data_IF_743866044584
#
_entry.id   IF_743866044584
#
_cell.length_a   1.000
_cell.length_b   1.000
_cell.length_c   1.000
_cell.angle_alpha   90.00
_cell.angle_beta   90.00
_cell.angle_gamma   90.00
#
_symmetry.space_group_name_H-M   'P 1'
#
loop_
_entity.id
_entity.type
_entity.pdbx_description
1 polymer ?
#
# COMPACT_ATOMS: atom_id res chain seq x y z
N UNK A 1 11.83 3.10 16.85
CA UNK A 1 11.40 4.76 16.92
C UNK A 1 12.01 5.08 15.84
N UNK A 2 10.97 5.31 14.81
CA UNK A 2 11.47 5.99 13.21
C UNK A 2 12.34 7.37 13.67
N UNK A 3 13.25 8.31 12.87
CA UNK A 3 13.77 9.06 13.19
C UNK A 3 13.34 9.81 12.24
N UNK A 4 11.84 10.67 12.95
CA UNK A 4 11.81 11.71 11.80
C UNK A 4 12.61 13.24 11.47
N UNK A 5 13.21 13.55 12.43
CA UNK A 5 14.33 14.71 11.79
C UNK A 5 15.13 13.93 10.91
N UNK A 6 15.85 12.86 10.82
CA UNK A 6 16.83 12.54 10.14
C UNK A 6 15.62 12.62 8.62
N UNK A 7 14.68 12.36 8.30
CA UNK A 7 13.99 11.98 7.40
C UNK A 7 13.83 13.08 6.92
N UNK A 8 13.51 14.59 7.42
CA UNK A 8 13.29 15.49 7.29
C UNK A 8 14.63 16.56 6.59
N UNK A 9 15.73 16.11 7.45
CA UNK A 9 16.87 16.79 6.95
C UNK A 9 16.93 15.88 5.17
N UNK A 10 16.81 14.83 4.85
CA UNK A 10 16.59 14.51 3.62
C UNK A 10 15.70 15.25 2.85
N UNK A 11 14.79 15.24 3.07
CA UNK A 11 13.73 15.98 2.31
C UNK A 11 14.35 17.75 2.38
N UNK A 12 15.25 18.26 2.86
CA UNK A 12 15.43 19.52 2.87
C UNK A 12 17.10 19.24 1.56
N UNK A 13 17.78 18.58 1.76
CA UNK A 13 18.69 18.08 0.60
C UNK A 13 17.92 17.69 -1.14
N UNK A 14 16.49 17.00 -0.61
CA UNK A 14 16.24 17.17 -2.23
C UNK A 14 15.55 18.13 -2.21
N UNK A 15 14.83 19.46 -1.71
CA UNK A 15 14.30 20.62 -1.83
C UNK A 15 15.07 21.36 -2.61
N UNK A 16 16.45 20.88 -1.50
CA UNK A 16 17.35 22.46 -2.62
C UNK A 16 17.84 21.61 -3.41
N UNK A 17 17.95 20.39 -3.87
CA UNK A 17 18.68 19.94 -5.38
C UNK A 17 17.29 20.23 -6.30
N UNK A 18 16.00 19.87 -6.13
CA UNK A 18 15.04 20.48 -7.07
C UNK A 18 14.10 21.88 -6.73
N UNK A 19 14.85 22.71 -6.15
CA UNK A 19 14.97 24.51 -5.93
C UNK A 19 13.50 24.38 -5.80
N UNK A 20 12.92 23.62 -4.81
CA UNK A 20 11.83 23.88 -4.51
C UNK A 20 11.89 24.49 -3.05
N UNK A 21 10.83 25.84 -3.07
CA UNK A 21 10.97 26.96 -1.49
C UNK A 21 10.08 26.16 -0.33
N UNK A 22 8.84 25.90 -0.61
CA UNK A 22 8.08 24.92 -0.05
C UNK A 22 7.15 23.93 -0.44
N UNK A 23 6.77 23.32 0.69
CA UNK A 23 6.42 21.58 0.32
C UNK A 23 4.75 21.94 1.13
N UNK A 24 3.77 21.71 0.86
CA UNK A 24 2.81 21.44 1.30
C UNK A 24 2.35 19.68 1.24
N UNK A 25 2.16 19.42 2.72
CA UNK A 25 1.53 17.54 2.75
C UNK A 25 0.39 17.76 3.46
N UNK A 26 -0.90 17.31 2.53
CA UNK A 26 -2.04 17.07 3.54
C UNK A 26 -1.56 15.89 4.07
N UNK A 27 -2.71 15.50 5.35
CA UNK A 27 -2.79 13.84 6.33
C UNK A 27 -2.55 12.96 4.98
N UNK A 28 -1.60 12.09 4.90
CA UNK A 28 -0.80 11.00 4.17
C UNK A 28 0.24 10.48 4.45
N UNK A 29 0.38 9.32 3.93
CA UNK A 29 2.03 8.32 4.24
C UNK A 29 3.40 9.23 4.18
N UNK A 30 3.26 10.74 3.05
CA UNK A 30 4.27 11.56 3.46
C UNK A 30 4.36 12.33 4.48
N UNK A 31 2.87 12.90 5.32
CA UNK A 31 3.45 13.28 5.94
C UNK A 31 3.35 12.58 7.52
N UNK A 32 2.70 11.48 7.43
CA UNK A 32 3.24 10.34 8.74
C UNK A 32 4.81 10.25 8.34
N UNK A 33 5.33 9.96 7.18
CA UNK A 33 6.54 9.38 7.13
C UNK A 33 7.37 10.58 8.01
N UNK A 34 7.49 11.99 7.62
CA UNK A 34 8.49 12.86 7.94
C UNK A 34 8.31 13.75 9.64
N UNK A 35 6.65 13.08 10.00
CA UNK A 35 6.05 13.86 11.30
C UNK A 35 6.09 12.94 12.14
N UNK A 36 5.20 11.67 11.99
CA UNK A 36 4.80 10.24 12.77
C UNK A 36 3.05 11.11 13.03
N UNK A 37 3.12 11.95 12.18
CA UNK A 37 0.97 12.30 12.57
C UNK A 37 0.34 11.44 11.83
N UNK A 38 0.12 10.51 12.21
CA UNK A 38 -0.64 9.05 11.80
C UNK A 38 -2.26 9.18 11.01
N UNK A 39 -2.09 9.19 9.47
CA UNK A 39 -2.97 8.88 8.84
C UNK A 39 -4.09 7.60 9.22
N UNK A 40 -5.75 8.59 8.70
CA UNK A 40 -6.66 7.41 9.04
C UNK A 40 -6.41 5.95 7.74
N UNK A 41 -5.75 5.12 7.78
CA UNK A 41 -5.61 3.99 7.50
C UNK A 41 -6.89 3.14 7.71
N UNK A 42 -7.33 2.75 6.84
CA UNK A 42 -7.41 2.59 4.87
C UNK A 42 -8.30 4.04 4.38
N UNK A 43 -9.10 4.62 4.71
CA UNK A 43 -9.55 5.58 4.66
C UNK A 43 -8.87 7.07 4.59
N UNK A 44 -8.63 7.18 3.09
CA UNK A 44 -8.44 8.75 2.56
C UNK A 44 -9.38 9.07 2.16
N UNK A 45 -9.48 10.57 2.96
CA UNK A 45 -10.84 11.61 2.14
C UNK A 45 -11.70 11.64 2.71
N UNK A 46 -11.80 11.03 3.75
CA UNK A 46 -12.90 11.83 4.82
C UNK A 46 -12.79 12.91 5.68
N UNK A 47 -13.39 13.68 5.48
CA UNK A 47 -13.76 15.10 6.12
C UNK A 47 -14.51 15.36 7.39
N UNK A 48 -14.12 14.78 8.65
CA UNK A 48 -15.13 14.41 10.08
C UNK A 48 -14.59 15.87 10.28
N UNK A 49 -14.39 16.83 10.15
CA UNK A 49 -14.06 18.18 10.89
C UNK A 49 -14.19 19.44 10.16
N UNK A 50 -14.68 20.23 10.61
CA UNK A 50 -15.07 22.08 10.12
C UNK A 50 -13.74 22.52 9.88
N UNK A 51 -13.46 23.10 8.33
CA UNK A 51 -11.92 23.03 7.78
C UNK A 51 -10.81 21.91 7.24
N UNK A 52 -11.58 20.62 7.68
CA UNK A 52 -10.65 19.16 7.16
C UNK A 52 -9.90 19.69 6.07
N UNK A 53 -10.06 20.63 4.74
CA UNK A 53 -9.07 21.01 3.84
C UNK A 53 -7.67 21.63 4.68
N UNK A 54 -7.93 22.37 5.50
CA UNK A 54 -6.40 23.11 5.68
C UNK A 54 -5.46 21.83 6.76
N UNK A 55 -5.96 20.63 6.78
CA UNK A 55 -4.91 19.72 7.96
C UNK A 55 -3.84 19.19 6.91
N UNK A 56 -2.71 19.30 7.95
CA UNK A 56 -1.65 19.29 7.23
C UNK A 56 -0.13 20.23 7.36
N UNK A 57 0.74 20.03 7.11
CA UNK A 57 2.07 20.71 7.63
C UNK A 57 2.81 21.28 6.21
N UNK A 58 3.37 22.53 6.41
CA UNK A 58 3.93 22.97 5.15
C UNK A 58 5.83 22.61 6.29
N UNK A 59 6.81 22.72 5.26
CA UNK A 59 8.24 21.97 5.07
C UNK A 59 8.73 22.94 4.17
N UNK A 60 9.71 23.89 4.86
CA UNK A 60 10.99 24.44 4.34
C UNK A 60 12.16 23.43 4.77
N UNK A 61 13.05 24.16 3.50
CA UNK A 61 14.57 23.29 4.05
C UNK A 61 14.93 23.82 5.42
N UNK A 62 15.42 22.98 5.89
CA UNK A 62 16.25 23.33 7.41
C UNK A 62 15.64 23.72 8.19
N UNK A 63 14.31 24.28 8.07
CA UNK A 63 13.16 24.38 9.38
C UNK A 63 12.33 23.52 9.56
N UNK A 64 11.92 23.84 11.11
CA UNK A 64 11.14 22.73 11.42
C UNK A 64 9.58 23.19 10.76
N UNK A 65 8.85 21.85 10.96
CA UNK A 65 7.29 22.02 9.87
C UNK A 65 6.27 23.15 10.77
N UNK A 66 5.41 23.64 10.11
CA UNK A 66 4.63 24.62 10.43
C UNK A 66 3.50 24.03 9.65
N UNK A 67 2.55 23.59 10.81
CA UNK A 67 1.47 22.26 10.64
C UNK A 67 -0.04 23.36 10.58
N UNK A 68 -0.83 23.20 10.51
CA UNK A 68 -2.01 23.45 10.19
C UNK A 68 -2.87 22.50 10.19
N UNK A 69 -3.71 22.59 11.46
CA UNK A 69 -4.68 21.32 11.79
C UNK A 69 -6.53 22.81 12.56
N UNK A 70 -7.08 21.49 11.92
CA UNK A 70 -8.43 21.80 12.47
C UNK A 70 -8.61 21.32 14.21
N UNK A 71 -9.41 22.13 14.98
CA UNK A 71 -9.43 21.99 16.43
C UNK A 71 -9.03 20.64 16.73
N UNK A 72 -9.49 20.05 16.43
CA UNK A 72 -10.34 18.38 16.55
C UNK A 72 -9.54 17.66 16.48
N UNK A 73 -8.46 17.35 15.35
CA UNK A 73 -7.39 17.17 14.84
C UNK A 73 -6.44 17.18 16.03
N UNK A 74 -5.86 18.86 15.99
CA UNK A 74 -4.92 19.45 17.12
C UNK A 74 -4.88 18.80 18.28
N UNK A 75 -6.18 18.28 18.86
CA UNK A 75 -7.03 18.44 20.07
C UNK A 75 -6.46 16.64 20.46
N UNK A 76 -6.91 15.78 19.28
CA UNK A 76 -7.32 14.03 19.41
C UNK A 76 -6.26 13.33 19.10
N UNK A 77 -5.57 13.71 17.89
CA UNK A 77 -4.75 13.39 17.00
C UNK A 77 -3.44 13.67 17.18
N UNK A 78 -2.83 14.72 17.88
CA UNK A 78 -1.65 15.20 17.38
C UNK A 78 -0.72 14.86 19.10
N UNK A 79 0.02 14.39 18.77
CA UNK A 79 1.14 13.85 19.87
C UNK A 79 1.37 14.77 20.48
N UNK A 80 1.84 14.78 21.92
CA UNK A 80 2.04 16.16 22.64
C UNK A 80 3.65 16.36 22.22
N UNK A 81 4.82 15.63 21.71
CA UNK A 81 5.82 15.88 21.36
C UNK A 81 6.21 16.25 19.83
N UNK A 82 5.04 16.69 19.24
CA UNK A 82 5.15 17.10 17.67
C UNK A 82 6.18 18.08 17.59
N UNK A 83 7.32 18.14 16.82
CA UNK A 83 8.14 19.25 16.47
C UNK A 83 7.80 20.20 15.58
N UNK A 84 7.72 21.14 15.51
CA UNK A 84 7.30 22.11 15.04
C UNK A 84 6.36 23.38 15.32
N UNK A 85 5.91 23.79 14.85
CA UNK A 85 4.54 25.12 14.98
C UNK A 85 3.16 24.79 14.44
N UNK A 86 2.76 24.82 15.61
CA UNK A 86 0.86 24.12 15.03
C UNK A 86 0.19 25.46 15.13
N UNK A 87 -0.60 25.84 13.64
CA UNK A 87 -1.31 27.04 13.76
C UNK A 87 -2.94 26.23 13.66
N UNK A 88 -3.48 26.10 14.91
CA UNK A 88 -5.18 25.92 15.31
C UNK A 88 -5.72 26.28 14.36
N UNK A 89 -6.78 25.95 13.62
CA UNK A 89 -8.17 26.37 13.09
C UNK A 89 -9.30 25.86 13.70
N UNK A 90 -10.20 26.71 14.48
CA UNK A 90 -11.59 26.53 15.29
C UNK A 90 -12.90 26.39 14.00
N UNK A 91 -13.32 26.06 14.19
CA UNK A 91 -14.97 25.42 13.26
C UNK A 91 -15.47 26.86 13.33
N UNK A 92 -15.42 27.88 14.01
CA UNK A 92 -16.19 29.28 13.63
C UNK A 92 -15.21 30.55 13.07
N UNK A 93 -13.44 29.58 12.95
CA UNK A 93 -12.67 30.67 12.66
C UNK A 93 -13.11 30.61 10.32
N UNK A 94 -12.42 32.13 10.20
CA UNK A 94 -12.11 32.22 8.31
C UNK A 94 -11.06 31.17 8.36
N UNK A 95 -11.00 29.91 7.68
CA UNK A 95 -9.73 29.12 7.60
C UNK A 95 -9.09 29.43 6.87
N UNK A 96 -9.77 30.61 5.58
CA UNK A 96 -9.28 30.87 4.16
C UNK A 96 -8.25 31.52 4.85
N UNK A 97 -8.35 32.80 5.32
CA UNK A 97 -7.82 33.91 6.16
C UNK A 97 -6.64 33.41 6.82
N UNK A 98 -6.89 32.40 7.77
CA UNK A 98 -5.53 31.57 8.49
C UNK A 98 -4.88 31.07 7.47
N UNK A 99 -4.97 30.27 6.74
CA UNK A 99 -4.11 29.86 6.02
C UNK A 99 -3.39 30.24 5.07
N UNK A 100 -4.36 31.32 4.24
CA UNK A 100 -3.45 32.66 4.09
C UNK A 100 -2.31 33.22 4.68
N UNK A 101 -2.56 33.72 5.61
CA UNK A 101 -1.42 34.24 7.16
C UNK A 101 -0.81 33.12 7.00
N UNK A 102 -0.67 31.84 7.32
CA UNK A 102 0.40 31.27 7.85
C UNK A 102 1.19 30.78 6.46
N UNK A 103 0.59 30.76 4.78
CA UNK A 103 1.58 30.74 3.94
C UNK A 103 2.05 32.14 3.56
N UNK A 104 1.66 33.46 3.99
CA UNK A 104 2.78 34.41 3.42
C UNK A 104 3.45 34.63 4.62
N UNK A 105 3.35 34.02 5.95
CA UNK A 105 4.09 33.98 6.91
C UNK A 105 5.59 33.31 6.91
N UNK A 106 5.22 32.53 5.96
CA UNK A 106 6.63 31.22 5.63
C UNK A 106 7.39 32.27 4.80
N UNK A 107 6.71 33.29 4.35
CA UNK A 107 8.01 33.97 3.39
C UNK A 107 7.81 33.62 1.91
N UNK A 108 8.43 34.42 1.30
CA UNK A 108 8.42 34.34 -0.37
C UNK A 108 9.06 32.69 -0.83
N UNK A 109 7.73 32.75 -1.42
CA UNK A 109 8.15 30.78 -2.23
C UNK A 109 8.30 31.13 -4.04
N UNK A 110 8.74 31.01 -4.73
CA UNK A 110 8.92 31.04 -5.93
C UNK A 110 8.28 29.77 -7.00
N UNK A 111 8.89 28.57 -5.96
CA UNK A 111 8.22 27.15 -6.59
C UNK A 111 7.62 26.11 -4.91
N UNK A 112 6.58 26.04 -5.14
CA UNK A 112 5.66 25.34 -3.85
C UNK A 112 5.39 24.31 -4.37
N UNK A 113 5.76 22.75 -4.02
CA UNK A 113 5.50 21.64 -4.19
C UNK A 113 3.79 21.02 -3.25
N UNK A 114 3.33 20.38 -4.24
CA UNK A 114 2.11 20.05 -3.00
C UNK A 114 2.10 18.61 -3.16
N UNK A 115 1.64 17.84 -2.54
CA UNK A 115 1.41 16.69 -2.15
C UNK A 115 0.34 15.99 -3.05
N UNK A 116 -0.35 14.54 -3.58
CA UNK A 116 -1.00 14.52 -4.66
C UNK A 116 -2.33 13.96 -4.10
N UNK A 117 -2.21 14.56 -2.00
CA UNK A 117 -2.99 13.84 -1.13
C UNK A 117 -3.60 15.00 -0.60
N UNK A 118 -3.66 16.33 -1.14
CA UNK A 118 -4.24 17.23 -0.61
C UNK A 118 -5.69 17.50 -1.16
N UNK A 119 -6.54 18.07 -0.39
CA UNK A 119 -7.71 19.00 -0.83
C UNK A 119 -7.60 19.84 -1.99
N UNK A 120 -8.96 19.02 -2.96
CA UNK A 120 -8.81 20.34 -3.94
C UNK A 120 -9.26 21.51 -3.34
N UNK A 121 -9.61 22.08 -2.12
CA UNK A 121 -9.84 23.18 -1.67
C UNK A 121 -8.51 23.82 -1.15
N UNK A 122 -7.70 23.11 -1.09
CA UNK A 122 -6.14 23.24 -0.14
C UNK A 122 -5.23 23.62 -1.61
N UNK A 123 -5.10 23.31 -2.59
CA UNK A 123 -4.87 23.50 -3.93
C UNK A 123 -5.42 24.75 -4.15
N UNK A 124 -6.59 25.10 -3.98
CA UNK A 124 -6.98 26.25 -4.87
C UNK A 124 -6.93 27.44 -4.19
N UNK A 125 -7.08 27.20 -2.77
CA UNK A 125 -6.33 28.55 -1.73
C UNK A 125 -4.93 28.90 -2.08
N UNK A 126 -4.47 27.84 -2.09
CA UNK A 126 -2.45 27.84 -2.10
C UNK A 126 -2.38 28.35 -3.41
N UNK A 127 -2.59 28.21 -4.40
CA UNK A 127 -3.29 28.63 -6.01
C UNK A 127 -3.40 30.25 -5.81
N UNK A 128 -4.41 30.49 -5.42
CA UNK A 128 -4.32 31.99 -5.28
C UNK A 128 -3.36 32.37 -4.07
N UNK A 129 -2.71 32.47 -3.17
CA UNK A 129 -1.82 33.02 -2.54
C UNK A 129 -0.93 33.12 -3.12
N UNK A 130 -0.14 32.17 -3.41
CA UNK A 130 1.07 31.93 -4.19
C UNK A 130 1.32 32.11 -6.26
N UNK A 131 0.10 32.29 -6.52
CA UNK A 131 0.17 32.24 -8.08
C UNK A 131 0.21 30.23 -8.70
N UNK A 132 -0.55 29.83 -9.49
CA UNK A 132 -1.00 28.64 -10.30
C UNK A 132 0.59 28.52 -10.89
N UNK A 133 1.12 28.99 -11.29
CA UNK A 133 2.41 29.22 -12.52
C UNK A 133 3.62 28.78 -11.08
N UNK A 134 3.37 28.78 -10.08
CA UNK A 134 4.00 28.62 -8.48
C UNK A 134 4.07 27.12 -8.35
N UNK A 135 3.01 26.54 -8.42
CA UNK A 135 2.86 24.93 -7.97
C UNK A 135 3.12 23.65 -8.66
N UNK A 136 3.93 23.35 -7.81
CA UNK A 136 4.33 22.16 -8.45
C UNK A 136 3.60 20.30 -7.86
N UNK A 137 4.10 19.23 -8.77
CA UNK A 137 3.68 17.87 -8.08
C UNK A 137 5.19 17.68 -7.35
N UNK A 138 4.30 17.21 -5.78
CA UNK A 138 5.46 17.54 -4.80
C UNK A 138 5.50 15.87 -4.15
N UNK A 139 4.69 14.85 -4.66
CA UNK A 139 4.98 13.89 -3.90
C UNK A 139 6.45 12.97 -4.29
N UNK A 140 6.73 13.00 -5.47
CA UNK A 140 8.13 12.46 -5.85
C UNK A 140 9.41 12.99 -4.44
N UNK A 141 9.12 14.02 -4.01
CA UNK A 141 10.26 14.25 -3.09
C UNK A 141 9.77 13.64 -1.68
N UNK A 142 9.25 12.79 -1.39
CA UNK A 142 8.83 12.22 -0.36
C UNK A 142 9.03 10.45 -0.90
N UNK A 143 8.06 10.19 -1.80
CA UNK A 143 8.11 8.88 -2.06
C UNK A 143 9.99 7.93 -2.38
N UNK A 144 10.59 8.93 -3.23
CA UNK A 144 12.21 8.42 -3.76
C UNK A 144 12.61 8.37 -1.89
N UNK A 145 12.62 9.32 -0.80
CA UNK A 145 12.86 9.19 0.33
C UNK A 145 12.23 7.36 0.98
N UNK A 146 11.31 7.09 0.76
CA UNK A 146 10.55 6.28 1.42
C UNK A 146 10.74 4.66 0.24
N UNK A 147 11.24 4.90 -0.74
CA UNK A 147 11.69 3.73 -1.80
C UNK A 147 12.75 2.77 -1.13
N UNK A 148 13.61 3.10 -0.34
CA UNK A 148 14.76 2.56 0.21
C UNK A 148 14.32 2.78 1.58
N UNK A 149 13.73 1.30 2.09
CA UNK A 149 13.66 1.10 3.63
C UNK A 149 14.61 0.97 4.50
N UNK A 150 14.94 1.59 5.66
CA UNK A 150 15.70 1.31 6.97
C UNK A 150 15.51 0.04 7.61
N UNK A 151 16.50 -0.57 8.24
CA UNK A 151 16.52 -1.63 8.97
C UNK A 151 15.31 -1.92 9.88
N UNK A 152 14.55 0.06 10.43
CA UNK A 152 13.58 0.22 11.44
C UNK A 152 12.34 -0.29 10.91
N UNK A 153 12.40 -0.11 9.54
CA UNK A 153 11.18 0.00 8.44
C UNK A 153 10.99 -1.36 7.90
N UNK A 154 12.13 -2.35 7.99
CA UNK A 154 11.97 -3.63 7.23
C UNK A 154 11.66 -4.48 8.68
N UNK A 155 11.90 -3.99 10.13
CA UNK A 155 11.12 -4.85 11.23
C UNK A 155 10.26 -4.71 11.58
N UNK A 156 9.69 -3.38 10.91
CA UNK A 156 8.06 -2.49 11.29
C UNK A 156 7.34 -3.87 10.57
N UNK A 157 7.83 -4.24 8.76
CA UNK A 157 7.11 -4.64 7.58
C UNK A 157 7.10 -5.97 7.80
N UNK A 158 8.11 -7.04 8.71
CA UNK A 158 8.05 -8.01 9.42
C UNK A 158 7.49 -8.27 10.16
N UNK A 159 6.89 -7.10 11.10
CA UNK A 159 6.29 -7.28 11.82
C UNK A 159 4.43 -7.46 11.14
N UNK A 160 4.25 -6.89 10.43
CA UNK A 160 2.89 -6.56 9.74
C UNK A 160 2.41 -7.90 8.96
N UNK A 161 3.74 -8.52 8.25
CA UNK A 161 3.72 -9.77 7.80
C UNK A 161 3.38 -10.95 8.21
N UNK A 162 4.02 -10.77 9.69
CA UNK A 162 3.93 -12.05 11.27
C UNK A 162 2.23 -11.57 11.51
N UNK A 163 1.54 -10.80 11.56
CA UNK A 163 0.38 -11.00 11.50
C UNK A 163 -1.01 -11.41 10.38
N UNK A 164 -0.31 -11.18 9.19
CA UNK A 164 -1.41 -11.90 8.10
C UNK A 164 -1.12 -13.03 8.06
N UNK A 165 0.64 -13.80 8.42
CA UNK A 165 0.32 -14.89 8.44
C UNK A 165 0.13 -15.95 9.54
N UNK A 166 0.10 -15.65 10.94
CA UNK A 166 -1.26 -16.10 11.69
C UNK A 166 -2.24 -15.85 11.17
N UNK A 167 -2.69 -15.08 11.15
CA UNK A 167 -4.56 -14.86 10.06
C UNK A 167 -5.30 -16.35 9.37
N UNK A 168 -3.87 -15.97 8.44
CA UNK A 168 -4.19 -17.03 7.27
C UNK A 168 -4.03 -18.56 7.77
N UNK A 169 -2.90 -18.76 9.10
CA UNK A 169 -3.23 -20.10 9.54
C UNK A 169 -4.26 -20.62 10.05
N UNK A 170 -4.89 -19.53 10.93
CA UNK A 170 -6.03 -19.41 11.74
C UNK A 170 -7.18 -19.84 10.69
N UNK A 171 -7.42 -18.93 9.34
CA UNK A 171 -8.44 -19.41 9.02
C UNK A 171 -8.25 -20.08 7.48
N UNK A 172 -7.18 -20.53 7.26
CA UNK A 172 -7.02 -21.67 6.12
C UNK A 172 -8.26 -22.87 6.21
N UNK A 173 -8.02 -23.45 7.51
CA UNK A 173 -8.86 -24.72 7.94
C UNK A 173 -10.15 -24.50 7.70
N UNK A 174 -10.73 -23.50 7.83
CA UNK A 174 -12.21 -22.78 7.36
C UNK A 174 -13.00 -22.86 6.75
N UNK A 175 -11.87 -22.71 5.39
CA UNK A 175 -12.42 -23.12 3.73
C UNK A 175 -12.96 -24.85 3.61
N UNK A 176 -14.31 -24.89 3.74
CA UNK A 176 -14.82 -26.03 3.98
C UNK A 176 -16.13 -26.34 3.56
N UNK A 177 -16.87 -27.19 2.69
CA UNK A 177 -18.59 -26.44 2.10
C UNK A 177 -19.28 -26.33 2.69
N UNK A 178 -20.06 -25.54 2.75
CA UNK A 178 -21.07 -24.52 3.14
C UNK A 178 -20.45 -23.32 3.77
N UNK A 179 -19.03 -22.85 4.09
CA UNK A 179 -18.72 -21.23 4.62
C UNK A 179 -18.97 -20.51 3.40
N UNK A 180 -19.54 -19.04 4.13
CA UNK A 180 -19.60 -18.00 2.92
C UNK A 180 -18.20 -17.57 2.64
N UNK A 181 -18.52 -16.53 1.63
CA UNK A 181 -16.96 -15.38 1.87
C UNK A 181 -17.37 -14.86 2.83
N UNK A 182 -18.32 -14.11 3.07
CA UNK A 182 -18.45 -13.19 4.22
C UNK A 182 -18.26 -13.69 5.93
N UNK A 183 -18.31 -15.17 6.15
CA UNK A 183 -17.71 -15.48 7.24
C UNK A 183 -16.29 -15.57 7.18
N UNK A 184 -15.91 -16.00 6.09
CA UNK A 184 -14.27 -16.11 5.89
C UNK A 184 -13.56 -14.41 6.00
N UNK A 185 -14.19 -13.68 5.40
CA UNK A 185 -14.06 -12.19 5.91
C UNK A 185 -14.10 -11.35 7.05
N UNK A 186 -15.23 -11.47 7.52
CA UNK A 186 -15.23 -11.87 8.94
C UNK A 186 -13.53 -12.25 10.24
N UNK A 187 -13.72 -13.00 9.69
CA UNK A 187 -12.81 -14.36 10.83
C UNK A 187 -11.24 -13.90 10.32
N UNK A 188 -11.04 -13.09 8.96
CA UNK A 188 -9.80 -12.78 8.50
C UNK A 188 -9.33 -11.42 9.31
N UNK A 189 -10.66 -10.44 9.58
CA UNK A 189 -10.73 -9.10 9.99
C UNK A 189 -10.58 -9.39 11.62
N UNK A 190 -10.62 -10.39 11.96
CA UNK A 190 -10.82 -10.71 13.67
C UNK A 190 -9.63 -11.27 14.07
N UNK A 191 -9.10 -11.90 13.16
CA UNK A 191 -7.67 -12.79 13.33
C UNK A 191 -6.68 -11.30 13.10
N UNK A 192 -6.90 -10.47 11.85
CA UNK A 192 -5.98 -9.75 11.71
C UNK A 192 -5.94 -8.73 12.97
N UNK A 193 -6.82 -8.60 13.71
CA UNK A 193 -6.84 -7.67 15.13
C UNK A 193 -6.24 -8.37 16.39
N UNK A 194 -6.91 -9.59 16.30
CA UNK A 194 -6.10 -10.89 17.60
C UNK A 194 -4.70 -10.79 17.29
N UNK A 195 -4.00 -11.02 15.85
CA UNK A 195 -2.51 -11.18 15.76
C UNK A 195 -1.76 -9.49 16.04
N UNK A 196 -2.48 -8.75 16.29
CA UNK A 196 -1.81 -7.44 16.80
C UNK A 196 -1.64 -6.62 15.58
N UNK A 197 -2.59 -6.68 14.36
CA UNK A 197 -2.63 -5.64 13.49
C UNK A 197 -3.64 -4.08 14.09
N UNK A 198 -3.34 -3.19 13.57
CA UNK A 198 -4.04 -2.07 14.36
C UNK A 198 -5.53 -1.71 12.75
N UNK A 199 -5.32 -2.19 12.15
CA UNK A 199 -6.66 -2.66 11.07
C UNK A 199 -5.72 -3.66 9.87
N UNK A 200 -6.80 -3.83 8.97
CA UNK A 200 -6.60 -3.65 7.81
C UNK A 200 -5.82 -2.48 6.97
N UNK A 201 -4.76 -2.93 5.99
CA UNK A 201 -4.22 -2.24 5.54
C UNK A 201 -5.13 -1.87 4.06
N UNK A 202 -6.11 -2.64 3.56
CA UNK A 202 -7.04 -2.67 2.40
C UNK A 202 -7.96 -3.18 2.69
N UNK A 203 -9.48 -3.06 2.28
CA UNK A 203 -10.76 -3.91 2.33
C UNK A 203 -9.96 -5.30 2.42
N UNK A 204 -10.67 -6.20 2.94
CA UNK A 204 -10.15 -8.03 3.05
C UNK A 204 -11.29 -7.95 1.97
N UNK A 205 -9.72 -8.89 0.60
CA UNK A 205 -10.94 -9.70 -0.72
C UNK A 205 -10.51 -11.15 -0.48
N UNK A 206 -12.17 -11.66 -1.01
CA UNK A 206 -12.06 -12.68 -1.14
C UNK A 206 -12.74 -13.76 -2.03
N UNK A 207 -12.27 -14.36 -2.62
CA UNK A 207 -12.64 -14.26 -3.96
C UNK A 207 -13.04 -16.27 -4.12
N UNK A 208 -14.05 -16.60 -5.27
CA UNK A 208 -14.15 -18.24 -5.53
C UNK A 208 -13.74 -18.03 -7.09
N UNK A 209 -13.27 -19.14 -7.50
CA UNK A 209 -12.69 -19.43 -8.69
C UNK A 209 -13.14 -19.78 -9.91
N UNK A 210 -14.64 -19.40 -9.74
CA UNK A 210 -15.44 -19.42 -10.40
C UNK A 210 -15.88 -17.79 -10.94
N UNK A 211 -15.44 -17.20 -11.49
CA UNK A 211 -15.53 -15.73 -11.94
C UNK A 211 -16.98 -15.82 -13.25
N UNK A 212 -17.88 -15.78 -13.16
CA UNK A 212 -19.03 -16.01 -13.69
C UNK A 212 -19.04 -14.83 -14.61
N UNK A 213 -18.20 -13.80 -14.77
CA UNK A 213 -18.34 -12.43 -15.43
C UNK A 213 -17.68 -13.26 -16.75
N UNK A 214 -18.35 -12.65 -17.81
CA UNK A 214 -17.72 -12.58 -18.80
C UNK A 214 -17.09 -11.47 -19.71
N UNK A 215 -17.00 -10.69 -18.70
CA UNK A 215 -15.99 -9.58 -19.32
C UNK A 215 -14.32 -9.56 -18.66
N UNK A 216 -13.59 -9.17 -19.84
CA UNK A 216 -12.54 -8.98 -18.81
C UNK A 216 -12.28 -7.44 -18.17
N UNK A 217 -11.98 -7.69 -16.91
CA UNK A 217 -11.91 -7.03 -15.63
C UNK A 217 -12.90 -7.15 -13.99
N UNK A 218 -13.85 -7.98 -14.98
CA UNK A 218 -15.04 -7.90 -13.75
C UNK A 218 -14.05 -9.18 -12.78
N UNK A 219 -13.14 -8.67 -12.09
CA UNK A 219 -12.55 -9.02 -10.78
C UNK A 219 -13.69 -8.83 -9.30
N UNK A 220 -14.82 -8.57 -9.91
CA UNK A 220 -15.70 -8.45 -8.59
C UNK A 220 -15.71 -9.76 -8.21
N UNK A 221 -15.58 -9.70 -7.03
CA UNK A 221 -15.88 -10.62 -5.88
C UNK A 221 -17.17 -11.43 -6.23
N UNK A 222 -17.31 -12.21 -6.70
CA UNK A 222 -17.74 -13.28 -7.77
C UNK A 222 -19.52 -14.13 -6.86
N UNK A 223 -19.60 -13.44 -5.74
CA UNK A 223 -21.09 -12.85 -4.59
C UNK A 223 -21.43 -12.19 -4.91
N UNK A 224 -22.50 -11.81 -5.33
CA UNK A 224 -23.09 -10.56 -5.37
C UNK A 224 -23.44 -10.11 -3.93
N UNK A 225 -23.86 -10.99 -2.62
CA UNK A 225 -23.92 -11.26 -1.77
C UNK A 225 -22.51 -11.19 -0.80
N UNK A 226 -21.92 -12.15 -1.38
CA UNK A 226 -21.20 -12.84 -0.25
C UNK A 226 -21.36 -13.96 0.47
N UNK A 227 -22.64 -14.07 0.79
CA UNK A 227 -23.51 -15.01 1.72
C UNK A 227 -23.94 -16.59 0.86
N UNK A 228 -23.77 -16.71 -0.16
CA UNK A 228 -24.10 -18.23 -0.65
C UNK A 228 -22.76 -19.01 -0.23
N UNK A 229 -23.61 -20.31 0.67
CA UNK A 229 -22.51 -21.32 0.75
C UNK A 229 -21.52 -21.96 0.03
N UNK A 230 -20.50 -21.88 0.02
CA UNK A 230 -18.92 -22.24 -0.63
C UNK A 230 -19.69 -23.55 -1.04
N UNK A 231 -19.83 -24.19 -2.49
CA UNK A 231 -19.32 -25.72 -2.66
C UNK A 231 -18.22 -25.92 -2.99
N UNK A 232 -17.90 -27.47 -2.97
CA UNK A 232 -17.06 -28.16 -3.10
C UNK A 232 -16.71 -28.27 -4.30
N UNK A 233 -15.80 -28.62 -4.43
CA UNK A 233 -14.87 -27.66 -6.29
C UNK A 233 -14.43 -26.21 -6.52
N UNK A 234 -13.91 -26.35 -5.26
CA UNK A 234 -13.81 -24.16 -6.12
C UNK A 234 -12.35 -24.54 -5.29
N UNK A 235 -11.74 -23.08 -5.93
CA UNK A 235 -10.80 -22.43 -5.53
C UNK A 235 -11.22 -20.98 -4.34
N UNK A 236 -10.77 -20.75 -3.36
CA UNK A 236 -10.95 -19.77 -2.73
C UNK A 236 -9.76 -18.94 -2.61
N UNK A 237 -9.44 -17.58 -3.22
CA UNK A 237 -8.11 -16.86 -3.04
C UNK A 237 -8.70 -15.93 -1.99
N UNK A 238 -7.39 -15.75 -1.35
CA UNK A 238 -7.39 -14.47 -0.24
C UNK A 238 -6.78 -13.64 -0.35
N UNK A 239 -6.58 -12.51 -0.39
CA UNK A 239 -5.90 -11.09 -0.40
C UNK A 239 -6.34 -10.29 0.93
N UNK A 240 -5.53 -10.25 1.57
CA UNK A 240 -5.29 -9.20 2.82
C UNK A 240 -4.12 -8.73 3.41
N UNK A 241 -4.35 -7.50 3.85
CA UNK A 241 -3.04 -6.86 4.70
C UNK A 241 -3.36 -6.92 6.07
N UNK A 242 -2.30 -6.65 6.78
CA UNK A 242 -2.94 -5.85 8.41
C UNK A 242 -1.61 -4.33 8.20
N UNK A 243 -1.56 -3.70 9.44
CA UNK A 243 -0.67 -2.66 9.25
C UNK A 243 -0.25 -2.55 10.41
N UNK A 244 0.88 -2.28 10.85
CA UNK A 244 1.69 -2.43 12.27
C UNK A 244 2.98 -0.88 11.95
N UNK A 245 2.71 -0.37 13.19
CA UNK A 245 3.86 0.64 13.29
C UNK A 245 3.47 1.95 11.82
N UNK A 246 2.12 1.71 11.41
CA UNK A 246 1.87 2.14 10.52
C UNK A 246 2.09 1.77 8.73
N UNK A 247 3.18 0.69 8.94
CA UNK A 247 3.71 0.05 7.67
C UNK A 247 2.40 -1.07 7.39
N UNK A 248 2.17 -1.25 6.14
CA UNK A 248 1.43 -2.41 5.61
C UNK A 248 2.13 -3.71 5.44
N UNK A 249 1.30 -4.69 5.38
CA UNK A 249 1.73 -5.73 4.79
C UNK A 249 0.44 -6.01 3.95
N UNK A 250 0.72 -6.63 2.86
CA UNK A 250 -0.20 -7.17 1.39
C UNK A 250 -0.05 -8.60 1.66
N UNK A 251 -0.94 -9.44 1.23
CA UNK A 251 -0.52 -11.34 1.54
C UNK A 251 -1.73 -11.82 0.92
N UNK A 252 -1.49 -12.72 -0.01
CA UNK A 252 -2.45 -13.74 -0.89
C UNK A 252 -2.08 -14.77 -0.97
N UNK A 253 -2.79 -15.99 -0.96
CA UNK A 253 -3.11 -17.41 -0.98
C UNK A 253 -4.45 -17.88 -1.37
N UNK A 254 -4.12 -18.91 -2.09
CA UNK A 254 -5.19 -20.03 -2.66
C UNK A 254 -5.40 -21.22 -1.43
N UNK A 255 -6.47 -21.20 -1.23
CA UNK A 255 -7.19 -22.66 -0.75
C UNK A 255 -7.79 -23.31 -1.47
N UNK A 256 -8.27 -24.72 -1.73
CA UNK A 256 -9.22 -25.37 -2.52
C UNK A 256 -9.97 -26.19 -1.76
N UNK A 257 -11.14 -25.73 -1.62
CA UNK A 257 -12.62 -26.77 -1.13
C UNK A 257 -12.58 -28.03 -1.99
N UNK A 258 -12.31 -28.96 -0.95
CA UNK A 258 -12.42 -30.14 -1.66
C UNK A 258 -10.82 -30.77 -2.32
N UNK A 259 -10.55 -31.91 -3.17
CA UNK A 259 -9.39 -32.40 -3.69
C UNK A 259 -9.35 -31.60 -4.86
N UNK A 260 -7.94 -30.76 -5.27
CA UNK A 260 -8.11 -29.77 -6.46
C UNK A 260 -8.15 -30.56 -8.10
N UNK A 261 -8.30 -30.64 -8.73
CA UNK A 261 -8.04 -31.57 -10.34
C UNK A 261 -6.86 -31.40 -10.59
N UNK A 262 -5.83 -31.76 -11.57
CA UNK A 262 -4.75 -32.07 -11.94
C UNK A 262 -4.54 -30.35 -12.74
N UNK A 263 -5.60 -29.98 -13.47
CA UNK A 263 -5.56 -28.56 -14.16
C UNK A 263 -5.42 -27.23 -13.17
N UNK A 264 -5.86 -27.03 -11.72
CA UNK A 264 -5.92 -26.24 -10.96
C UNK A 264 -4.34 -26.70 -10.43
N UNK A 265 -3.89 -27.93 -9.96
CA UNK A 265 -2.33 -28.14 -9.51
C UNK A 265 -1.21 -27.75 -10.33
N UNK A 266 -1.38 -27.92 -11.82
CA UNK A 266 -0.46 -27.24 -12.66
C UNK A 266 -0.31 -25.72 -13.05
N UNK A 267 -1.67 -25.28 -12.27
CA UNK A 267 -1.41 -23.71 -12.83
C UNK A 267 -1.37 -23.22 -11.82
N UNK A 268 -1.40 -23.80 -10.03
CA UNK A 268 -0.36 -23.46 -9.46
C UNK A 268 0.91 -23.81 -8.76
N UNK A 269 1.76 -24.50 -9.84
CA UNK A 269 2.98 -25.10 -9.87
C UNK A 269 3.41 -24.15 -10.70
N UNK A 270 2.60 -23.45 -12.14
CA UNK A 270 3.15 -22.44 -12.89
C UNK A 270 3.14 -21.23 -12.47
N UNK A 271 2.65 -21.05 -11.80
CA UNK A 271 2.34 -19.62 -10.41
C UNK A 271 3.56 -19.23 -9.76
N UNK A 272 3.69 -20.55 -8.48
CA UNK A 272 4.72 -21.03 -7.92
C UNK A 272 6.28 -20.46 -8.89
N UNK A 273 6.03 -21.57 -9.92
CA UNK A 273 8.14 -21.22 -10.66
C UNK A 273 7.88 -19.71 -11.12
N UNK A 274 6.95 -19.08 -10.97
CA UNK A 274 6.57 -17.44 -11.82
C UNK A 274 7.36 -16.68 -10.47
N UNK A 275 6.90 -16.96 -9.38
CA UNK A 275 6.77 -16.36 -8.08
C UNK A 275 8.40 -16.59 -7.49
N UNK A 276 8.64 -17.49 -7.75
CA UNK A 276 9.93 -17.73 -7.45
C UNK A 276 11.32 -17.31 -8.40
N UNK A 277 10.74 -16.74 -9.79
CA UNK A 277 11.49 -16.35 -10.85
C UNK A 277 11.71 -15.11 -10.91
N UNK A 278 10.36 -14.48 -10.48
CA UNK A 278 9.91 -12.49 -9.93
C UNK A 278 11.11 -12.59 -8.96
N UNK A 279 11.06 -13.15 -8.07
CA UNK A 279 11.99 -13.19 -6.52
C UNK A 279 13.76 -13.71 -7.01
N UNK A 280 13.92 -14.10 -7.76
CA UNK A 280 15.63 -14.41 -8.05
C UNK A 280 16.01 -13.54 -8.43
N UNK A 281 15.27 -12.88 -9.23
CA UNK A 281 15.13 -11.59 -10.67
C UNK A 281 15.79 -10.20 -9.80
N UNK A 282 15.12 -10.21 -8.89
CA UNK A 282 14.81 -8.66 -7.74
C UNK A 282 16.13 -8.63 -7.10
N UNK A 283 17.40 -8.07 -7.72
CA UNK A 283 18.30 -7.30 -7.04
C UNK A 283 18.78 -6.21 -7.69
N UNK A 284 19.75 -5.46 -6.90
CA UNK A 284 19.61 -3.72 -7.25
C UNK A 284 20.34 -4.05 -8.80
N UNK A 285 20.04 -2.95 -9.60
CA UNK A 285 20.39 -2.53 -10.58
C UNK A 285 19.25 -3.59 -11.66
N UNK A 286 18.53 -4.58 -11.33
CA UNK A 286 17.57 -4.95 -12.47
C UNK A 286 16.46 -3.68 -12.35
N UNK A 287 16.00 -4.07 -13.82
CA UNK A 287 14.38 -2.79 -14.08
C UNK A 287 14.02 -3.61 -13.33
N UNK A 288 12.89 -2.89 -12.97
CA UNK A 288 11.31 -3.38 -12.61
C UNK A 288 10.60 -4.40 -13.73
N UNK A 289 10.55 -3.63 -14.78
CA UNK A 289 9.99 -4.54 -16.40
C UNK A 289 10.66 -5.59 -16.29
N UNK A 290 12.01 -6.34 -15.95
CA UNK A 290 12.91 -7.25 -16.18
C UNK A 290 12.58 -8.37 -15.09
N UNK A 291 12.25 -7.63 -13.58
CA UNK A 291 11.40 -8.90 -13.03
C UNK A 291 10.08 -9.32 -13.06
N UNK A 292 9.70 -8.04 -13.55
CA UNK A 292 7.83 -8.57 -14.31
C UNK A 292 8.32 -9.58 -15.11
N UNK A 293 9.23 -9.67 -16.07
CA UNK A 293 9.36 -10.42 -17.42
C UNK A 293 9.71 -11.78 -16.56
N UNK A 294 10.51 -11.53 -16.05
CA UNK A 294 11.05 -12.97 -14.85
C UNK A 294 10.56 -13.87 -14.45
N UNK A 295 8.98 -13.57 -13.72
CA UNK A 295 8.18 -14.32 -13.33
C UNK A 295 6.67 -14.29 -14.13
N UNK A 296 6.45 -13.54 -15.40
CA UNK A 296 5.79 -14.01 -16.59
C UNK A 296 6.72 -15.61 -17.65
N UNK A 297 7.49 -15.49 -17.47
CA UNK A 297 7.98 -16.31 -18.26
C UNK A 297 8.08 -17.68 -17.99
N UNK A 298 7.63 -18.68 -16.71
CA UNK A 298 7.15 -19.81 -16.65
C UNK A 298 5.72 -20.06 -17.00
N UNK A 299 4.91 -19.14 -16.41
CA UNK A 299 3.90 -18.83 -16.38
C UNK A 299 3.36 -18.59 -18.14
N UNK A 300 4.00 -18.39 -19.01
CA UNK A 300 3.69 -18.31 -19.82
C UNK A 300 4.15 -19.45 -20.47
N UNK A 301 5.10 -19.78 -20.51
CA UNK A 301 5.45 -21.50 -21.39
C UNK A 301 4.99 -22.72 -20.86
N UNK A 302 4.37 -22.45 -19.31
CA UNK A 302 3.04 -23.51 -19.13
C UNK A 302 1.62 -23.31 -20.03
N UNK A 303 1.89 -21.91 -20.91
CA UNK A 303 0.64 -21.88 -21.77
C UNK A 303 -0.91 -20.95 -21.12
N UNK A 304 -0.23 -20.75 -19.70
CA UNK A 304 -1.40 -19.95 -19.40
C UNK A 304 -1.05 -18.52 -19.12
N UNK A 305 0.36 -17.92 -19.92
CA UNK A 305 0.35 -16.18 -20.02
C UNK A 305 -0.57 -15.27 -20.23
N UNK A 306 -1.75 -15.82 -21.08
CA UNK A 306 -3.70 -15.05 -21.03
C UNK A 306 -4.24 -14.77 -20.00
N UNK A 307 -4.11 -15.73 -18.98
CA UNK A 307 -4.89 -15.48 -18.54
C UNK A 307 -3.75 -14.66 -17.04
N UNK A 308 -2.73 -14.70 -17.33
CA UNK A 308 -1.97 -13.54 -16.49
C UNK A 308 -2.01 -11.74 -16.64
N UNK A 309 -3.14 -11.45 -16.43
CA UNK A 309 -3.88 -9.98 -16.65
C UNK A 309 -3.29 -8.73 -16.12
N UNK A 310 -2.18 -9.06 -15.04
CA UNK A 310 -1.64 -7.86 -14.27
C UNK A 310 -0.30 -7.56 -13.89
N UNK A 311 0.07 -7.01 -13.59
CA UNK A 311 1.53 -6.55 -13.41
C UNK A 311 2.07 -7.79 -12.25
N UNK A 312 3.32 -7.87 -11.92
CA UNK A 312 3.42 -8.85 -10.66
C UNK A 312 3.43 -8.13 -9.56
N UNK A 313 3.78 -7.09 -9.52
CA UNK A 313 3.51 -6.17 -8.04
C UNK A 313 3.25 -5.03 -8.19
N UNK A 314 3.62 -4.25 -6.74
CA UNK A 314 4.14 -2.67 -6.61
C UNK A 314 5.26 -3.24 -5.59
N UNK A 315 5.30 -1.51 -5.60
CA UNK A 315 5.90 -1.45 -3.92
C UNK A 315 5.00 -1.19 -2.63
N UNK A 316 5.25 -1.29 -1.54
CA UNK A 316 4.92 -1.28 -0.77
C UNK A 316 5.60 -1.12 0.78
N UNK A 317 4.61 -0.18 1.36
CA UNK A 317 5.14 0.51 2.49
C UNK A 317 4.29 0.95 3.76
N UNK A 318 4.42 2.23 3.98
CA UNK A 318 3.63 3.08 4.85
C UNK A 318 1.93 3.28 3.79
N UNK A 319 1.98 2.98 2.35
CA UNK A 319 1.22 2.57 1.61
C UNK A 319 1.01 1.60 0.76
N UNK A 320 -0.16 0.63 0.34
CA UNK A 320 -0.48 -0.64 0.09
C UNK A 320 0.38 -0.43 -1.18
N UNK A 321 0.03 0.65 -1.92
CA UNK A 321 0.43 0.92 -3.35
C UNK A 321 1.84 2.49 -3.09
N UNK A 322 2.64 2.02 -3.52
CA UNK A 322 4.12 2.98 -4.17
C UNK A 322 4.54 2.42 -5.01
N UNK A 323 5.39 3.00 -5.55
CA UNK A 323 6.85 3.50 -6.71
C UNK A 323 7.78 2.36 -6.17
N UNK A 324 8.35 1.91 -7.49
CA UNK A 324 8.00 1.33 -8.53
C UNK A 324 6.87 1.10 -8.66
N UNK A 325 6.02 0.36 -9.75
CA UNK A 325 5.22 -0.75 -10.01
C UNK A 325 6.44 -1.90 -10.91
N UNK A 326 5.99 -2.96 -9.92
CA UNK A 326 6.27 -4.04 -11.08
C UNK A 326 6.10 -4.62 -12.02
N UNK A 327 6.02 -3.59 -13.40
CA UNK A 327 5.37 -3.94 -14.61
C UNK A 327 6.08 -3.92 -15.98
N UNK A 328 5.42 -4.60 -17.08
CA UNK A 328 6.08 -4.22 -18.26
C UNK A 328 6.39 -2.66 -18.69
N UNK A 329 6.05 -1.60 -18.03
CA UNK A 329 6.48 -0.27 -18.47
C UNK A 329 7.79 0.18 -17.60
N UNK A 330 7.76 -0.29 -16.62
CA UNK A 330 8.36 0.91 -15.54
C UNK A 330 9.80 0.07 -15.61
N UNK A 331 10.74 0.88 -15.84
CA UNK A 331 11.93 1.22 -16.47
C UNK A 331 13.17 1.53 -14.40
N UNK A 332 12.66 1.70 -13.31
CA UNK A 332 12.80 1.81 -12.58
C UNK A 332 14.00 1.33 -11.77
N UNK A 333 15.46 1.21 -11.75
CA UNK A 333 16.05 0.14 -11.02
C UNK A 333 16.06 0.06 -9.55
N UNK A 334 16.05 -1.63 -9.71
CA UNK A 334 15.71 -1.27 -7.87
C UNK A 334 17.22 -1.41 -7.47
N UNK A 335 16.91 -1.35 -6.27
CA UNK A 335 17.93 -0.44 -4.81
C UNK A 335 17.79 -1.82 -4.07
N UNK A 336 19.36 -2.15 -3.12
CA UNK A 336 18.66 -2.71 -2.14
C UNK A 336 17.96 -2.40 -0.92
N UNK A 337 16.97 -2.75 -0.40
CA UNK A 337 16.07 -2.28 0.94
C UNK A 337 15.13 -2.38 0.13
N UNK A 338 14.84 -1.74 -0.98
CA UNK A 338 13.45 -1.85 -2.00
C UNK A 338 12.46 -2.70 -1.42
N UNK A 339 11.05 -2.61 -0.91
CA UNK A 339 10.12 -3.65 -0.90
C UNK A 339 8.66 -3.36 -1.65
N UNK A 340 8.54 -4.49 -2.44
CA UNK A 340 7.15 -4.77 -3.40
C UNK A 340 6.68 -5.89 -3.41
N UNK A 341 4.99 -6.34 -3.70
CA UNK A 341 4.49 -7.69 -4.07
C UNK A 341 5.42 -8.38 -4.89
N UNK A 342 5.13 -9.43 -4.69
CA UNK A 342 5.45 -10.46 -5.57
C UNK A 342 3.98 -11.52 -6.02
N UNK A 343 3.14 -11.28 -6.56
CA UNK A 343 1.51 -11.61 -6.62
C UNK A 343 1.25 -12.18 -7.66
N UNK A 344 1.70 -13.02 -8.53
CA UNK A 344 1.29 -13.37 -9.83
C UNK A 344 -0.20 -13.97 -9.53
N UNK A 345 -0.84 -14.19 -10.28
CA UNK A 345 -2.11 -15.38 -10.65
C UNK A 345 -2.54 -15.53 -11.75
N UNK A 346 -3.06 -16.35 -11.63
CA UNK A 346 -3.57 -17.04 -13.23
C UNK A 346 -5.66 -17.39 -13.22
N UNK A 347 -5.94 -16.43 -13.72
CA UNK A 347 -7.78 -16.65 -13.39
C UNK A 347 -8.34 -17.09 -15.26
N UNK A 348 -8.71 -18.21 -14.97
CA UNK A 348 -9.10 -18.71 -15.83
C UNK A 348 -10.50 -18.44 -16.33
N UNK A 349 -11.12 -17.76 -16.65
CA UNK A 349 -12.60 -17.53 -16.53
C UNK A 349 -13.68 -18.35 -16.35
N UNK A 350 -14.63 -18.41 -15.55
CA UNK A 350 -15.61 -19.59 -15.65
C UNK A 350 -15.43 -21.03 -15.19
N UNK A 351 -14.19 -21.37 -14.89
CA UNK A 351 -13.34 -22.31 -14.49
C UNK A 351 -12.71 -22.38 -12.98
N UNK A 352 -11.62 -21.49 -12.66
CA UNK A 352 -10.94 -21.64 -11.99
C UNK A 352 -9.63 -19.90 -11.75
N UNK A 353 -9.46 -19.61 -10.16
CA UNK A 353 -8.43 -18.59 -10.16
C UNK A 353 -7.29 -19.56 -9.45
N UNK A 354 -6.18 -18.52 -9.62
CA UNK A 354 -5.30 -19.26 -7.83
C UNK A 354 -4.21 -17.73 -7.97
N UNK A 355 -3.70 -17.57 -7.01
CA UNK A 355 -3.17 -16.46 -6.62
C UNK A 355 -2.16 -16.88 -5.04
N UNK A 356 -0.81 -16.05 -5.44
CA UNK A 356 0.03 -16.50 -4.20
C UNK A 356 0.65 -14.81 -4.64
N UNK A 357 1.33 -14.40 -2.91
CA UNK A 357 1.60 -13.22 -2.70
C UNK A 357 1.91 -13.00 -1.20
N UNK A 358 3.60 -12.35 -1.79
CA UNK A 358 3.87 -12.18 -0.79
C UNK A 358 5.08 -10.90 -0.82
N UNK A 359 5.35 -10.47 0.42
CA UNK A 359 6.23 -9.09 0.17
C UNK A 359 7.66 -9.36 0.24
N UNK A 360 8.62 -9.37 -0.70
CA UNK A 360 9.84 -9.24 -1.22
C UNK A 360 10.81 -8.00 -1.34
N UNK A 361 11.00 -8.04 -0.12
CA UNK A 361 12.95 -7.33 0.14
C UNK A 361 13.90 -7.33 -1.20
N UNK A 362 14.39 -6.30 -1.80
CA UNK A 362 15.56 -6.18 -2.78
C UNK A 362 16.50 -6.50 -2.09
N UNK A 363 17.33 -7.66 -2.22
CA UNK A 363 18.58 -8.17 -1.58
C UNK A 363 19.82 -8.27 -2.82
N UNK A 364 21.12 -8.11 -2.02
CA UNK A 364 22.21 -8.50 -3.50
C UNK A 364 22.20 -9.75 -4.25
N UNK A 365 21.64 -11.31 -3.73
CA UNK A 365 21.39 -12.23 -3.70
C UNK A 365 19.90 -12.49 -4.53
N UNK A 366 19.52 -11.62 -4.70
CA UNK A 366 17.96 -11.86 -5.46
C UNK A 366 16.59 -11.66 -3.92
N UNK A 367 16.08 -11.23 -4.16
CA UNK A 367 14.63 -10.93 -3.46
C UNK A 367 14.53 -11.85 -2.43
N UNK A 368 14.08 -11.68 -1.16
CA UNK A 368 13.75 -12.59 0.08
C UNK A 368 12.34 -11.61 0.20
N UNK A 369 11.89 -13.15 1.28
CA UNK A 369 10.42 -12.92 1.40
C UNK A 369 10.33 -12.56 2.25
N UNK A 370 9.35 -11.43 3.31
CA UNK A 370 9.07 -11.24 4.49
C UNK A 370 8.23 -12.21 5.60
N UNK A 371 7.07 -12.74 4.80
CA UNK A 371 6.59 -13.37 5.04
C UNK A 371 6.93 -14.91 5.07
N UNK A 372 6.93 -15.57 6.14
CA UNK A 372 6.99 -17.00 6.37
C UNK A 372 6.01 -17.80 6.73
N UNK A 373 5.27 -18.31 5.40
CA UNK A 373 4.25 -19.26 4.99
C UNK A 373 4.07 -19.86 4.20
N UNK A 374 3.74 -21.44 4.52
CA UNK A 374 3.65 -22.38 3.23
C UNK A 374 3.18 -21.67 1.81
N UNK A 375 3.80 -22.68 1.09
CA UNK A 375 3.46 -21.80 -0.50
C UNK A 375 2.68 -22.88 -1.03
N UNK A 376 2.72 -24.14 -0.78
CA UNK A 376 1.87 -25.28 -1.20
C UNK A 376 0.04 -25.16 -1.16
N UNK A 377 -0.07 -25.70 -2.13
CA UNK A 377 -1.84 -25.42 -2.29
C UNK A 377 -2.37 -26.41 -0.86
N UNK A 378 -2.89 -25.12 -0.22
CA UNK A 378 -4.01 -25.95 0.99
C UNK A 378 -5.15 -26.86 0.37
N UNK A 379 -5.74 -28.09 0.57
CA UNK A 379 -6.81 -28.09 0.20
C UNK A 379 -7.28 -29.04 1.39
N UNK A 380 -8.83 -28.38 1.39
CA UNK A 380 -9.93 -28.90 2.64
C UNK A 380 -11.00 -30.03 2.37
N UNK A 381 -11.13 -31.20 2.08
CA UNK A 381 -11.88 -31.57 1.68
C UNK A 381 -12.75 -32.33 3.52
#
# INVERSE_FOLDING_TARGET
MFDHAKRRARLSERMRAEGIDLLFLGLSADLEYLTGIRRGVPFFGQSSYAHGWVTGAFFRADELPTYVLPRMVAAFDLEDDVEGEVVVVNETDDGSAIFERVVRGLGRAETVAIGDRAWAETTINLARIVGLDALRPGSSLVNELRRVKTREELDAMERACRTVTRTMTAVAPQVVPGVTMNELREEVELQLRQAGSMTPSFPTHIFTGTYAGTEPGDLTSGTETGNDPLPEGRTVLFDFGGVVDGYCSDFGRTVYCGEPPPEVERAYEAMLAGQEAGRAAARPGALAREVNAACRAPIEDAGLGEHFRHRMGHAIGLDVHERPFISPEDETPLEAGMTFTDEPSIIVPGAYGVRIEDIVVCEEGGGRYLEEYPKELVANG
#
